data_IF_751930553346
#
_entry.id   IF_751930553346
#
_cell.length_a   1.000
_cell.length_b   1.000
_cell.length_c   1.000
_cell.angle_alpha   90.00
_cell.angle_beta   90.00
_cell.angle_gamma   90.00
#
_symmetry.space_group_name_H-M   'P 1'
#
loop_
_entity.id
_entity.type
_entity.pdbx_description
1 polymer ?
#
# COMPACT_ATOMS: atom_id res chain seq x y z
N UNK A 1 20.23 11.21 -5.84
CA UNK A 1 18.74 11.32 -5.35
C UNK A 1 20.07 11.25 -3.61
N UNK A 2 19.97 12.11 -3.15
CA UNK A 2 20.51 12.35 -1.70
C UNK A 2 18.91 12.74 -1.16
N UNK A 3 17.97 12.42 -0.63
CA UNK A 3 16.73 12.88 -0.04
C UNK A 3 17.39 13.14 1.33
N UNK A 4 17.40 14.00 1.95
CA UNK A 4 18.00 13.85 3.20
C UNK A 4 16.73 13.24 4.55
N UNK A 5 17.56 12.31 4.72
CA UNK A 5 15.86 11.49 6.02
C UNK A 5 15.68 12.56 6.83
N UNK A 6 14.79 12.35 7.45
CA UNK A 6 14.53 12.92 8.85
C UNK A 6 14.97 12.19 9.35
N UNK A 7 15.31 12.86 10.71
CA UNK A 7 16.24 12.54 12.05
C UNK A 7 15.24 11.08 12.74
N UNK A 8 13.83 11.05 12.79
CA UNK A 8 13.13 10.43 13.05
C UNK A 8 12.55 9.20 12.00
N UNK A 9 13.29 9.06 11.05
CA UNK A 9 13.13 7.93 10.27
C UNK A 9 14.04 6.95 9.87
N UNK A 10 13.78 5.50 10.32
CA UNK A 10 14.23 4.56 10.41
C UNK A 10 14.78 3.70 9.41
N UNK A 11 16.41 3.42 8.82
CA UNK A 11 16.52 2.89 7.54
C UNK A 11 16.68 1.45 8.11
N UNK A 12 16.59 0.56 7.19
CA UNK A 12 16.41 -1.05 7.48
C UNK A 12 17.43 -1.37 6.44
N UNK A 13 18.12 -2.45 6.87
CA UNK A 13 19.17 -3.27 5.86
C UNK A 13 17.90 -4.52 4.98
N UNK A 14 17.71 -3.51 3.94
CA UNK A 14 17.12 -4.30 2.49
C UNK A 14 17.71 -4.77 1.14
N UNK A 15 17.69 -5.88 0.62
CA UNK A 15 18.12 -5.57 -0.77
C UNK A 15 17.05 -5.44 -1.86
N UNK A 16 15.72 -5.25 -1.16
CA UNK A 16 14.44 -5.54 -2.00
C UNK A 16 14.21 -4.24 -3.27
N UNK A 17 14.87 -3.15 -2.45
CA UNK A 17 14.58 -1.96 -3.24
C UNK A 17 15.20 -1.91 -4.39
N UNK A 18 16.36 -2.86 -4.26
CA UNK A 18 17.86 -2.76 -5.60
C UNK A 18 17.29 -3.35 -6.34
N UNK A 19 16.41 -4.47 -6.08
CA UNK A 19 16.30 -5.83 -7.02
C UNK A 19 14.78 -5.61 -7.61
N UNK A 20 14.44 -4.58 -7.04
CA UNK A 20 12.88 -3.96 -7.54
C UNK A 20 13.09 -2.74 -9.02
N UNK A 21 13.95 -2.25 -8.42
CA UNK A 21 13.98 -1.18 -9.02
C UNK A 21 15.22 -1.66 -10.43
N UNK A 22 16.22 -2.47 -10.10
CA UNK A 22 16.93 -3.04 -11.44
C UNK A 22 16.17 -3.97 -12.32
N UNK A 23 14.87 -4.30 -11.60
CA UNK A 23 13.96 -5.51 -12.59
C UNK A 23 12.69 -4.63 -13.62
N UNK A 24 12.49 -3.32 -12.72
CA UNK A 24 12.03 -1.81 -13.61
C UNK A 24 12.88 -1.05 -14.42
N UNK A 25 13.97 -1.50 -14.27
CA UNK A 25 14.97 -0.73 -15.43
C UNK A 25 14.64 -1.42 -16.80
N UNK A 26 14.77 -2.65 -16.67
CA UNK A 26 15.31 -4.03 -17.50
C UNK A 26 13.65 -4.10 -18.27
N UNK A 27 12.42 -3.26 -17.82
CA UNK A 27 11.05 -3.87 -17.97
C UNK A 27 10.81 -2.73 -19.36
N UNK A 28 10.80 -3.70 -20.13
CA UNK A 28 10.15 -3.75 -21.33
C UNK A 28 9.12 -4.60 -22.23
N UNK A 29 7.99 -3.94 -22.12
CA UNK A 29 6.58 -4.38 -22.95
C UNK A 29 6.39 -4.88 -24.04
N UNK A 30 7.16 -4.39 -24.80
CA UNK A 30 6.96 -4.17 -26.40
C UNK A 30 7.44 -5.65 -27.02
N UNK A 31 8.12 -6.06 -26.61
CA UNK A 31 9.08 -7.22 -26.24
C UNK A 31 8.10 -8.65 -26.34
N UNK A 32 6.83 -8.57 -25.67
CA UNK A 32 6.16 -9.49 -25.99
C UNK A 32 5.01 -10.00 -27.40
N UNK A 33 4.37 -11.34 -27.71
CA UNK A 33 3.39 -11.23 -28.86
C UNK A 33 2.56 -12.19 -28.00
N UNK A 34 1.66 -12.42 -28.71
CA UNK A 34 -0.11 -13.46 -28.50
C UNK A 34 0.82 -14.54 -28.04
N UNK A 35 1.63 -15.37 -28.21
CA UNK A 35 2.43 -16.87 -28.29
C UNK A 35 2.80 -16.48 -26.93
N UNK A 36 3.41 -15.63 -26.13
CA UNK A 36 3.82 -15.62 -24.84
C UNK A 36 2.91 -15.56 -23.99
N UNK A 37 1.98 -14.62 -24.57
CA UNK A 37 0.56 -14.74 -23.55
C UNK A 37 0.30 -15.93 -23.16
N UNK A 38 -0.41 -16.55 -24.36
CA UNK A 38 -0.76 -18.12 -24.32
C UNK A 38 -0.49 -18.68 -23.48
N UNK A 39 0.93 -19.05 -23.66
CA UNK A 39 2.13 -19.28 -22.95
C UNK A 39 1.89 -19.33 -21.22
N UNK A 40 2.02 -17.92 -20.82
CA UNK A 40 1.71 -17.65 -19.70
C UNK A 40 0.38 -18.23 -19.03
N UNK A 41 -0.47 -17.84 -19.84
CA UNK A 41 -2.19 -18.38 -19.28
C UNK A 41 -2.24 -19.67 -18.84
N UNK A 42 -1.14 -20.79 -19.85
CA UNK A 42 -1.53 -22.20 -19.68
C UNK A 42 -0.20 -22.50 -18.72
N UNK A 43 0.69 -22.02 -17.47
CA UNK A 43 1.37 -21.97 -16.71
C UNK A 43 1.06 -22.26 -15.22
N UNK A 44 1.11 -23.20 -14.47
CA UNK A 44 0.93 -23.10 -13.06
C UNK A 44 1.88 -22.31 -12.07
N UNK A 45 2.73 -22.02 -12.73
CA UNK A 45 3.61 -21.21 -12.36
C UNK A 45 4.47 -20.03 -12.90
N UNK A 46 4.05 -18.98 -12.75
CA UNK A 46 4.91 -17.26 -13.37
C UNK A 46 5.90 -17.28 -13.19
N UNK A 47 7.05 -17.11 -14.49
CA UNK A 47 8.04 -16.36 -14.01
C UNK A 47 7.77 -14.36 -13.75
N UNK A 48 8.41 -13.90 -13.74
CA UNK A 48 8.46 -12.30 -13.91
C UNK A 48 8.05 -11.98 -15.36
N UNK A 49 9.05 -12.77 -16.89
CA UNK A 49 8.61 -12.80 -17.62
C UNK A 49 7.16 -12.87 -18.00
N UNK A 50 6.60 -14.01 -17.74
CA UNK A 50 5.15 -14.18 -17.74
C UNK A 50 4.43 -13.33 -17.17
N UNK A 51 4.58 -12.48 -16.06
CA UNK A 51 3.98 -11.52 -15.29
C UNK A 51 3.80 -10.46 -16.33
N UNK A 52 5.29 -9.71 -16.79
CA UNK A 52 5.33 -8.85 -17.97
C UNK A 52 4.73 -9.12 -19.30
N UNK A 53 4.41 -10.55 -19.82
CA UNK A 53 3.61 -10.67 -21.15
C UNK A 53 2.23 -10.61 -20.63
N UNK A 54 1.43 -10.80 -19.79
CA UNK A 54 0.48 -10.81 -19.28
C UNK A 54 0.04 -9.12 -18.94
N UNK A 55 0.76 -8.20 -18.70
CA UNK A 55 0.69 -6.75 -18.57
C UNK A 55 0.97 -5.94 -19.94
N UNK A 56 1.79 -6.77 -20.82
CA UNK A 56 1.97 -6.50 -21.94
C UNK A 56 0.53 -5.91 -22.83
N UNK A 57 1.10 -4.98 -23.96
CA UNK A 57 -0.43 -5.05 -25.21
C UNK A 57 -0.79 -5.80 -25.81
N UNK A 58 0.61 -6.99 -25.88
CA UNK A 58 -0.06 -8.13 -26.29
C UNK A 58 -1.21 -9.00 -25.61
N UNK A 59 -1.35 -8.75 -24.45
CA UNK A 59 -2.17 -8.94 -23.65
C UNK A 59 -3.95 -8.32 -23.75
N UNK A 60 -3.92 -7.47 -24.52
CA UNK A 60 -5.58 -6.79 -24.33
C UNK A 60 -5.97 -7.83 -25.27
N UNK A 61 -6.00 -8.61 -26.29
CA UNK A 61 -6.60 -9.64 -26.92
C UNK A 61 -7.16 -10.75 -25.89
N UNK A 62 -6.64 -10.94 -24.70
CA UNK A 62 -6.58 -12.20 -23.86
C UNK A 62 -7.41 -11.34 -22.17
N UNK A 63 -7.62 -10.80 -22.28
CA UNK A 63 -8.41 -10.05 -21.06
C UNK A 63 -9.33 -11.05 -20.31
N UNK A 64 -10.18 -11.48 -21.37
CA UNK A 64 -11.66 -12.16 -20.90
C UNK A 64 -10.65 -13.71 -20.28
N UNK A 65 -9.39 -14.38 -20.83
CA UNK A 65 -8.92 -15.39 -20.03
C UNK A 65 -7.98 -15.29 -19.53
N UNK A 66 -7.53 -14.18 -19.03
CA UNK A 66 -6.46 -13.51 -17.69
C UNK A 66 -7.91 -13.21 -16.78
N UNK A 67 -8.67 -12.61 -17.22
CA UNK A 67 -9.47 -11.97 -15.86
C UNK A 67 -10.28 -13.64 -15.14
N UNK A 68 -10.85 -14.65 -16.15
CA UNK A 68 -10.74 -15.99 -15.79
C UNK A 68 -9.47 -16.96 -15.01
N UNK A 69 -8.48 -16.87 -15.12
CA UNK A 69 -7.36 -17.10 -14.67
C UNK A 69 -7.33 -16.63 -13.74
N UNK A 70 -7.35 -15.33 -12.99
CA UNK A 70 -7.36 -14.70 -12.15
C UNK A 70 -8.32 -14.85 -11.08
N UNK A 71 -9.70 -15.34 -11.76
CA UNK A 71 -10.50 -15.63 -10.82
C UNK A 71 -10.04 -17.31 -10.24
N UNK A 72 -10.10 -17.93 -11.15
CA UNK A 72 -9.39 -19.38 -10.71
C UNK A 72 -8.24 -19.45 -9.48
N UNK A 73 -7.37 -18.38 -9.84
CA UNK A 73 -6.51 -18.27 -8.42
C UNK A 73 -7.11 -17.82 -6.96
N UNK A 74 -7.75 -16.68 -7.26
CA UNK A 74 -8.65 -15.93 -6.46
C UNK A 74 -9.73 -17.22 -5.90
N UNK A 75 -9.88 -17.80 -6.21
CA UNK A 75 -10.96 -18.87 -5.76
C UNK A 75 -9.81 -20.47 -5.11
N UNK A 76 -8.63 -20.08 -5.39
CA UNK A 76 -7.85 -21.23 -5.42
C UNK A 76 -7.13 -21.06 -3.52
N UNK A 77 -6.61 -19.08 -3.30
CA UNK A 77 -6.20 -19.24 -2.18
C UNK A 77 -7.20 -18.30 -1.42
N UNK A 78 -8.26 -17.91 -1.71
CA UNK A 78 -9.39 -16.94 -0.98
C UNK A 78 -10.42 -17.62 -1.00
N UNK A 79 -11.32 -18.73 -1.54
CA UNK A 79 -12.19 -18.91 -1.49
C UNK A 79 -13.69 -18.23 -2.13
N UNK A 80 -14.72 -18.12 -1.73
CA UNK A 80 -15.60 -16.82 -2.23
C UNK A 80 -16.10 -15.75 -1.15
N UNK A 81 -15.09 -15.75 -0.16
CA UNK A 81 -15.13 -15.07 0.94
C UNK A 81 -14.59 -13.75 0.18
N UNK A 82 -15.64 -12.29 0.63
CA UNK A 82 -15.80 -10.94 0.09
C UNK A 82 -15.21 -10.24 1.78
N UNK A 83 -14.39 -10.09 1.75
CA UNK A 83 -14.23 -8.86 2.71
C UNK A 83 -14.47 -7.21 2.50
N UNK A 84 -15.09 -6.59 3.48
CA UNK A 84 -16.36 -5.45 2.97
C UNK A 84 -15.75 -4.63 4.12
N UNK A 85 -15.08 -3.49 3.81
CA UNK A 85 -14.75 -2.43 5.20
C UNK A 85 -15.12 -1.09 4.78
N UNK A 86 -15.30 -0.11 5.49
CA UNK A 86 -15.33 0.96 5.46
C UNK A 86 -14.66 2.34 5.75
N UNK A 87 -13.76 2.83 4.83
CA UNK A 87 -12.49 3.83 5.07
C UNK A 87 -13.56 5.23 6.34
N UNK A 88 -12.63 5.38 7.72
CA UNK A 88 -12.53 6.25 8.65
C UNK A 88 -11.51 7.11 8.72
N UNK A 89 -11.68 8.55 8.67
CA UNK A 89 -10.45 9.64 8.46
C UNK A 89 -10.86 9.96 9.39
N UNK A 90 -9.79 9.79 10.16
CA UNK A 90 -9.42 10.49 11.59
C UNK A 90 -8.99 12.02 11.50
N UNK A 91 -8.32 12.76 10.41
CA UNK A 91 -7.83 13.83 10.84
C UNK A 91 -7.17 13.71 9.07
N UNK A 92 -7.20 15.36 8.57
CA UNK A 92 -7.08 15.59 7.15
C UNK A 92 -5.94 16.40 7.35
N UNK A 93 -5.46 16.34 8.29
CA UNK A 93 -4.19 17.36 8.56
C UNK A 93 -2.88 17.07 7.56
N UNK A 94 -1.88 17.53 6.69
CA UNK A 94 -1.17 16.78 6.35
C UNK A 94 0.04 17.79 6.05
N UNK A 95 1.23 17.20 6.02
CA UNK A 95 2.99 18.10 5.94
C UNK A 95 3.64 18.04 4.63
N UNK A 96 2.82 17.41 3.43
CA UNK A 96 2.98 16.41 2.38
C UNK A 96 2.72 17.61 1.17
N UNK A 97 3.54 18.01 0.40
CA UNK A 97 3.11 18.93 -1.22
C UNK A 97 2.99 17.59 -2.11
N UNK A 98 2.14 16.73 -2.15
CA UNK A 98 1.65 15.91 -3.47
C UNK A 98 0.94 16.66 -4.32
N UNK A 99 1.42 16.27 -5.48
CA UNK A 99 0.72 17.48 -6.48
C UNK A 99 -1.06 17.07 -6.81
N UNK A 100 -0.95 15.39 -6.54
CA UNK A 100 -2.40 14.81 -7.04
C UNK A 100 -3.02 14.68 -5.94
N UNK A 101 -2.84 15.13 -4.07
CA UNK A 101 -3.35 15.27 -3.55
C UNK A 101 -4.61 16.00 -3.07
N UNK A 102 -5.60 16.03 -2.40
CA UNK A 102 -6.04 16.75 -1.88
C UNK A 102 -5.84 17.22 -0.48
N UNK A 103 -5.14 16.68 0.22
CA UNK A 103 -4.76 16.47 1.57
C UNK A 103 -3.93 17.54 1.09
N UNK A 104 -2.73 17.79 0.53
CA UNK A 104 -1.71 18.58 -0.39
C UNK A 104 -1.75 19.66 0.98
N UNK A 105 -0.51 20.14 1.79
CA UNK A 105 -0.34 21.05 2.77
C UNK A 105 -0.76 22.49 2.12
N UNK A 106 -0.36 22.63 0.90
CA UNK A 106 -0.80 24.17 -0.07
C UNK A 106 -2.39 24.60 -0.20
N UNK A 107 -3.09 23.18 -0.49
CA UNK A 107 -4.76 23.72 -0.73
C UNK A 107 -5.09 24.22 0.70
N UNK A 108 -6.10 25.15 0.25
CA UNK A 108 -7.06 25.68 0.91
C UNK A 108 -8.39 24.98 1.19
N UNK A 109 -8.34 24.12 2.01
CA UNK A 109 -9.46 23.22 2.21
C UNK A 109 -9.59 23.24 4.21
N UNK A 110 -11.37 23.01 4.53
CA UNK A 110 -11.36 22.79 6.19
C UNK A 110 -10.67 21.68 6.51
N UNK A 111 -9.45 21.82 7.27
CA UNK A 111 -8.83 21.05 7.67
C UNK A 111 -9.67 20.41 9.10
N UNK A 112 -9.54 18.94 10.19
CA UNK A 112 -9.99 18.38 10.89
C UNK A 112 -10.07 17.64 10.95
N UNK A 113 -10.35 17.17 12.45
CA UNK A 113 -9.14 16.25 13.37
C UNK A 113 -10.56 15.85 14.06
N UNK A 114 -11.18 14.26 14.07
CA UNK A 114 -11.56 13.96 15.21
C UNK A 114 -11.78 13.63 16.94
N UNK A 115 -12.28 14.38 17.31
CA UNK A 115 -12.09 14.30 18.71
C UNK A 115 -12.59 12.13 19.70
N UNK A 116 -12.15 11.77 20.32
CA UNK A 116 -12.29 10.45 20.81
C UNK A 116 -13.84 10.14 21.29
N UNK A 117 -14.75 11.22 21.49
CA UNK A 117 -15.99 11.11 21.64
C UNK A 117 -16.77 11.30 19.90
N UNK A 118 -16.29 11.86 19.17
CA UNK A 118 -16.38 11.35 17.43
C UNK A 118 -16.18 10.84 16.75
N UNK A 119 -14.91 9.63 17.23
CA UNK A 119 -14.43 8.50 16.74
C UNK A 119 -15.17 7.64 17.23
N UNK A 120 -15.79 7.49 18.60
CA UNK A 120 -16.54 6.76 19.02
C UNK A 120 -17.79 6.91 18.52
N UNK A 121 -18.64 7.81 18.35
CA UNK A 121 -20.04 8.23 17.55
C UNK A 121 -19.74 7.72 16.03
N UNK A 122 -19.13 7.58 15.68
CA UNK A 122 -18.71 7.12 13.71
C UNK A 122 -18.25 5.83 13.97
N UNK A 123 -17.74 5.29 14.62
CA UNK A 123 -17.29 3.77 14.61
C UNK A 123 -18.46 3.05 15.57
N UNK A 124 -19.48 3.71 16.41
CA UNK A 124 -20.45 2.70 16.72
C UNK A 124 -21.62 3.39 15.51
N UNK A 125 -21.70 3.90 14.68
CA UNK A 125 -22.41 4.14 13.51
C UNK A 125 -22.44 3.11 12.60
N UNK A 126 -20.93 3.20 12.15
CA UNK A 126 -20.33 2.37 11.29
C UNK A 126 -20.88 0.93 12.14
N UNK A 127 -20.82 0.26 12.76
CA UNK A 127 -21.01 -0.88 13.13
C UNK A 127 -22.38 -1.32 12.86
N UNK A 128 -23.08 -0.28 13.27
CA UNK A 128 -24.29 -0.31 13.08
C UNK A 128 -25.43 -0.94 11.68
N UNK A 129 -24.12 -0.66 10.53
CA UNK A 129 -24.16 -1.14 9.02
C UNK A 129 -24.27 -2.75 9.23
N UNK A 130 -23.46 -3.11 10.18
CA UNK A 130 -23.21 -4.85 10.10
C UNK A 130 -21.65 -4.77 9.34
N UNK A 131 -21.24 -4.21 8.76
CA UNK A 131 -19.17 -4.20 8.33
C UNK A 131 -18.67 -4.24 9.62
N UNK A 132 -17.76 -5.05 9.83
CA UNK A 132 -16.74 -6.07 10.42
C UNK A 132 -15.78 -5.65 10.44
N UNK A 133 -15.04 -5.17 9.64
CA UNK A 133 -13.66 -4.07 8.94
C UNK A 133 -13.92 -2.53 9.22
N UNK A 134 -13.17 -2.33 9.61
CA UNK A 134 -12.77 -0.73 9.49
C UNK A 134 -11.35 -0.48 8.62
N UNK A 135 -10.95 0.80 7.89
CA UNK A 135 -10.06 0.71 7.69
C UNK A 135 -9.66 2.47 8.04
N UNK A 136 -8.79 2.48 9.02
CA UNK A 136 -8.23 3.95 9.87
C UNK A 136 -7.49 4.83 8.58
N UNK A 137 -7.52 5.93 8.56
CA UNK A 137 -6.78 6.96 7.78
C UNK A 137 -6.64 8.01 8.05
N UNK A 138 -5.56 8.69 7.68
CA UNK A 138 -4.82 10.04 8.16
C UNK A 138 -4.07 10.68 7.12
N UNK A 139 -3.98 12.14 6.99
CA UNK A 139 -3.23 12.31 6.49
C UNK A 139 -1.61 12.67 7.03
N UNK A 140 -0.70 12.79 6.25
CA UNK A 140 0.51 12.90 7.16
C UNK A 140 1.34 14.20 7.72
N UNK A 141 0.53 13.88 9.27
CA UNK A 141 0.92 15.30 10.04
C UNK A 141 1.19 14.42 11.38
N UNK A 142 2.45 14.53 11.91
CA UNK A 142 2.96 13.90 13.53
C UNK A 142 2.64 14.44 14.51
N UNK A 143 2.51 16.08 14.20
CA UNK A 143 2.22 17.04 15.11
C UNK A 143 0.41 17.52 15.42
N UNK A 144 0.14 16.60 14.36
CA UNK A 144 -1.88 16.77 14.68
C UNK A 144 -2.46 15.52 14.88
N UNK A 145 -1.91 13.77 13.64
CA UNK A 145 -2.19 12.92 13.92
C UNK A 145 -0.98 12.03 14.61
N UNK A 146 -0.54 11.80 15.41
CA UNK A 146 0.48 11.00 16.09
C UNK A 146 0.33 9.67 16.04
N UNK A 147 1.42 8.73 16.48
CA UNK A 147 1.26 7.19 16.36
C UNK A 147 0.52 7.15 17.91
N UNK A 148 0.18 7.86 18.98
CA UNK A 148 -0.40 7.58 20.07
C UNK A 148 -1.93 7.85 20.04
N UNK A 149 -2.10 9.36 18.89
CA UNK A 149 -3.74 9.54 18.45
C UNK A 149 -4.32 8.43 17.64
N UNK A 150 -3.65 7.71 16.99
CA UNK A 150 -3.58 6.55 15.63
C UNK A 150 -4.10 5.38 16.90
N UNK A 151 -2.92 4.92 18.25
CA UNK A 151 -3.07 4.06 18.24
C UNK A 151 -4.65 3.82 19.53
N UNK A 152 -4.98 4.80 20.15
CA UNK A 152 -6.05 5.35 21.02
C UNK A 152 -7.17 4.98 19.89
N UNK A 153 -7.42 5.73 18.86
CA UNK A 153 -8.51 5.06 17.96
C UNK A 153 -8.38 3.44 17.51
N UNK A 154 -7.37 2.94 17.34
CA UNK A 154 -6.89 1.31 16.55
C UNK A 154 -7.55 0.70 18.62
N UNK A 155 -7.46 1.09 19.51
CA UNK A 155 -7.93 0.39 20.24
C UNK A 155 -9.10 0.61 21.06
N UNK A 156 -9.98 1.43 20.16
CA UNK A 156 -11.53 2.44 20.43
C UNK A 156 -12.27 1.17 19.52
N UNK A 157 -11.21 0.99 18.38
CA UNK A 157 -12.64 0.04 16.74
C UNK A 157 -12.30 -1.33 17.69
N UNK A 158 -11.27 -1.68 18.26
CA UNK A 158 -11.30 -3.25 18.67
C UNK A 158 -13.06 -3.66 19.41
N UNK A 159 -13.78 -2.43 19.89
CA UNK A 159 -14.70 -2.98 20.69
C UNK A 159 -15.86 -3.10 19.55
N UNK A 160 -15.85 -2.74 18.38
CA UNK A 160 -16.66 -2.86 17.27
C UNK A 160 -16.32 -3.51 16.21
N UNK A 161 -15.07 -3.71 16.00
CA UNK A 161 -14.58 -4.17 14.23
C UNK A 161 -13.76 -5.52 14.99
N UNK A 162 -14.02 -6.70 14.25
CA UNK A 162 -12.87 -7.58 14.42
C UNK A 162 -11.91 -7.72 13.59
N UNK A 163 -11.58 -6.87 12.33
CA UNK A 163 -10.49 -6.28 11.31
C UNK A 163 -10.25 -5.18 11.43
N UNK A 164 -9.21 -4.45 11.65
CA UNK A 164 -8.28 -3.10 11.58
C UNK A 164 -7.33 -3.11 10.84
N UNK A 165 -7.38 -2.42 10.14
CA UNK A 165 -6.97 -1.86 8.91
C UNK A 165 -6.32 -0.58 8.96
N UNK A 166 -5.53 -0.08 8.72
CA UNK A 166 -4.78 1.37 8.87
C UNK A 166 -4.04 1.78 7.51
N UNK A 167 -4.73 2.73 6.95
CA UNK A 167 -3.84 3.42 5.72
C UNK A 167 -3.29 4.97 6.37
N UNK A 168 -2.05 5.01 6.63
CA UNK A 168 -1.55 6.04 7.27
C UNK A 168 -0.01 5.98 6.83
N UNK A 169 0.80 7.14 7.16
CA UNK A 169 2.05 7.52 6.69
C UNK A 169 2.53 6.24 6.79
N UNK A 170 4.23 6.61 6.52
CA UNK A 170 4.83 5.30 6.85
C UNK A 170 5.49 5.51 7.99
N UNK A 171 5.45 4.86 9.13
CA UNK A 171 6.02 4.61 10.40
C UNK A 171 7.49 3.63 10.49
N UNK A 172 8.20 4.04 11.44
CA UNK A 172 9.27 2.97 12.13
C UNK A 172 8.40 1.58 12.55
N UNK A 173 9.84 0.69 12.71
CA UNK A 173 9.45 -1.14 12.74
C UNK A 173 8.95 -0.81 14.28
N UNK A 174 9.49 -0.10 15.37
CA UNK A 174 8.97 0.01 16.89
C UNK A 174 7.57 0.41 16.80
N UNK A 175 7.20 1.71 16.02
CA UNK A 175 5.67 2.18 15.89
C UNK A 175 4.97 1.33 15.14
N UNK A 176 5.10 0.56 14.48
CA UNK A 176 4.21 -0.51 13.62
C UNK A 176 3.78 -1.05 14.83
N UNK A 177 5.15 -1.81 15.20
CA UNK A 177 4.60 -2.93 16.61
C UNK A 177 3.88 -2.13 18.04
N UNK A 178 3.68 -0.82 17.95
CA UNK A 178 3.15 -0.23 19.32
C UNK A 178 1.42 -0.32 18.80
N UNK A 179 1.40 0.04 17.54
CA UNK A 179 -0.25 -0.09 16.63
C UNK A 179 -0.79 -1.37 16.55
N UNK A 180 0.84 -2.30 16.31
CA UNK A 180 -0.12 -3.76 16.12
C UNK A 180 -0.63 -4.61 17.54
N UNK A 181 0.22 -4.13 18.95
CA UNK A 181 -0.14 -4.16 20.16
C UNK A 181 -1.94 -3.65 20.61
N UNK A 182 -1.92 -2.30 19.93
CA UNK A 182 -3.21 -1.40 19.90
C UNK A 182 -4.34 -2.09 19.58
N UNK A 183 -4.18 -3.05 18.10
CA UNK A 183 -4.93 -4.33 17.71
C UNK A 183 -5.10 -3.82 16.41
N UNK A 184 -3.90 -3.25 15.71
CA UNK A 184 -3.98 -2.86 13.99
C UNK A 184 -3.67 -4.54 13.70
N UNK A 185 -4.67 -4.74 12.71
CA UNK A 185 -4.48 -6.48 12.02
C UNK A 185 -3.08 -6.09 10.54
N UNK A 186 -3.58 -5.36 9.74
CA UNK A 186 -3.18 -5.07 8.68
C UNK A 186 -2.77 -3.62 8.48
N UNK A 187 -1.55 -3.08 7.16
CA UNK A 187 -1.32 -1.54 7.06
C UNK A 187 -1.18 -1.47 5.23
N UNK A 188 -1.75 -0.59 4.84
CA UNK A 188 -1.36 -0.02 3.46
C UNK A 188 -0.92 0.84 3.12
N UNK A 189 0.45 0.56 2.44
CA UNK A 189 0.88 1.83 1.95
C UNK A 189 1.65 2.00 0.38
N UNK A 190 0.81 2.93 -0.31
CA UNK A 190 0.79 2.57 -1.98
C UNK A 190 2.06 3.59 -1.91
N UNK A 191 3.09 3.10 -2.44
CA UNK A 191 4.10 3.68 -3.19
C UNK A 191 3.92 4.61 -3.87
N UNK A 192 3.04 5.12 -4.87
CA UNK A 192 2.31 5.74 -5.58
C UNK A 192 3.15 5.48 -7.04
N UNK A 193 4.34 5.43 -7.51
CA UNK A 193 4.57 5.02 -8.99
C UNK A 193 6.16 4.58 -8.03
N UNK A 194 6.81 3.44 -9.13
CA UNK A 194 8.07 3.17 -9.07
C UNK A 194 9.13 3.80 -9.44
N UNK A 195 8.95 4.71 -10.43
CA UNK A 195 9.98 5.46 -11.07
C UNK A 195 10.62 6.83 -10.19
N UNK A 196 11.45 6.47 -9.76
CA UNK A 196 12.42 7.65 -8.33
C UNK A 196 11.69 8.82 -9.56
N UNK A 197 12.07 9.59 -10.52
CA UNK A 197 12.02 10.47 -11.46
C UNK A 197 10.57 11.01 -11.26
N UNK A 198 9.43 10.28 -11.52
CA UNK A 198 8.49 10.65 -11.47
C UNK A 198 7.90 11.01 -10.50
N UNK A 199 8.45 9.79 -8.96
CA UNK A 199 8.06 10.73 -7.94
C UNK A 199 8.36 11.46 -7.15
N UNK A 200 9.93 11.97 -7.76
CA UNK A 200 10.55 13.24 -7.11
C UNK A 200 9.24 14.31 -8.00
N UNK A 201 9.14 14.50 -9.14
CA UNK A 201 8.27 15.49 -9.67
C UNK A 201 6.43 15.10 -8.66
N UNK A 202 6.32 14.46 -8.34
CA UNK A 202 5.07 14.31 -7.71
C UNK A 202 4.92 14.67 -6.03
N UNK A 203 5.92 14.71 -5.71
CA UNK A 203 5.90 14.78 -4.15
C UNK A 203 6.93 15.83 -3.95
N UNK A 204 6.67 17.02 -3.90
CA UNK A 204 7.40 18.57 -3.66
C UNK A 204 8.58 18.38 -2.34
N UNK A 205 7.61 18.43 -1.13
CA UNK A 205 7.96 18.60 -0.13
C UNK A 205 7.26 17.71 1.15
N UNK A 206 7.91 17.64 2.39
CA UNK A 206 7.63 17.03 3.22
C UNK A 206 7.81 15.45 3.28
N UNK A 207 7.81 14.39 4.51
CA UNK A 207 8.35 13.25 4.64
C UNK A 207 8.10 12.34 3.99
N UNK A 208 6.70 12.47 2.72
CA UNK A 208 6.93 11.41 2.08
C UNK A 208 7.53 11.28 0.45
N UNK A 209 8.39 12.93 0.37
CA UNK A 209 9.22 12.98 -0.52
C UNK A 209 10.14 12.02 -0.53
N UNK A 210 10.88 11.69 0.92
CA UNK A 210 11.66 10.58 0.98
C UNK A 210 11.44 9.03 0.42
N UNK A 211 11.69 9.02 -0.94
CA UNK A 211 11.43 7.30 -1.73
C UNK A 211 11.72 6.23 -0.75
N UNK A 212 12.99 5.99 -0.38
CA UNK A 212 13.71 5.13 0.42
C UNK A 212 12.62 4.64 1.53
N UNK A 213 12.38 5.53 2.34
CA UNK A 213 11.62 5.48 3.68
C UNK A 213 10.29 5.10 3.62
N UNK A 214 9.72 5.60 2.35
CA UNK A 214 8.24 5.07 1.84
C UNK A 214 8.35 3.40 1.10
N UNK A 215 9.44 3.12 0.42
CA UNK A 215 9.62 1.69 -0.21
C UNK A 215 9.42 0.93 0.47
N UNK A 216 10.23 1.26 2.05
CA UNK A 216 10.19 0.25 2.88
C UNK A 216 9.98 0.35 3.84
N UNK A 217 8.38 0.80 3.71
CA UNK A 217 7.38 1.09 4.94
C UNK A 217 6.62 -0.37 5.24
N UNK A 218 6.31 -1.01 4.16
CA UNK A 218 6.02 -2.48 4.21
C UNK A 218 6.62 -3.44 4.96
N UNK A 219 8.23 -3.49 4.74
CA UNK A 219 9.12 -4.26 5.12
C UNK A 219 9.20 -3.64 6.94
N UNK A 220 8.99 -2.52 7.22
CA UNK A 220 8.96 -2.39 8.75
C UNK A 220 7.93 -2.66 9.30
N UNK A 221 6.34 -2.45 8.27
CA UNK A 221 5.82 -3.25 9.33
C UNK A 221 5.32 -4.37 9.52
N UNK A 222 6.02 -5.49 8.43
CA UNK A 222 6.25 -6.59 9.15
C UNK A 222 7.52 -7.19 10.41
N UNK A 223 8.62 -6.16 9.72
CA UNK A 223 9.56 -6.37 11.34
C UNK A 223 8.72 -5.70 12.54
N UNK A 224 7.69 -4.53 12.37
CA UNK A 224 6.71 -4.33 13.48
C UNK A 224 6.26 -5.33 14.08
N UNK A 225 5.77 -6.40 13.60
CA UNK A 225 5.18 -7.65 13.81
C UNK A 225 3.47 -7.47 12.90
N UNK A 226 3.26 -6.54 12.25
CA UNK A 226 1.93 -6.56 11.47
C UNK A 226 1.60 -8.07 10.68
N UNK A 227 0.59 -8.51 10.41
CA UNK A 227 -0.48 -9.66 9.78
C UNK A 227 -0.05 -9.49 8.58
N UNK A 228 -0.45 -8.28 7.92
CA UNK A 228 -0.88 -8.42 6.85
C UNK A 228 -0.27 -6.83 6.34
N UNK A 229 0.19 -6.56 4.72
CA UNK A 229 0.50 -5.61 3.91
C UNK A 229 -0.18 -5.02 2.93
N UNK A 230 -0.50 -4.27 2.18
CA UNK A 230 -1.53 -3.70 1.10
C UNK A 230 0.08 -3.11 0.23
N UNK A 231 -0.02 -3.19 -1.08
CA UNK A 231 0.90 -2.79 -1.89
C UNK A 231 -0.16 -1.61 -2.97
N UNK A 232 0.59 -0.71 -3.58
CA UNK A 232 -0.31 -0.17 -4.66
C UNK A 232 0.80 0.80 -5.51
N UNK A 233 0.35 0.93 -6.46
CA UNK A 233 0.34 1.94 -7.07
C UNK A 233 -0.49 3.08 -7.83
N UNK A 234 -0.45 4.54 -7.77
CA UNK A 234 -1.92 5.44 -8.48
C UNK A 234 -1.23 5.64 -9.89
N UNK A 235 -2.15 4.35 -10.79
CA UNK A 235 -1.76 4.25 -12.19
C UNK A 235 -2.46 5.65 -12.65
N UNK A 236 -1.22 6.16 -13.65
CA UNK A 236 -1.32 7.53 -14.46
C UNK A 236 -0.43 8.16 -14.21
N UNK A 237 -0.05 8.48 -12.88
CA UNK A 237 1.38 9.47 -12.76
C UNK A 237 2.60 8.95 -14.15
N UNK A 238 2.64 7.76 -14.28
CA UNK A 238 3.46 7.39 -15.40
C UNK A 238 3.20 6.55 -15.83
N UNK A 239 3.98 5.00 -16.23
CA UNK A 239 3.71 4.23 -17.32
C UNK A 239 3.23 3.22 -16.13
N UNK A 240 1.96 2.97 -16.17
CA UNK A 240 0.99 2.15 -15.62
C UNK A 240 1.02 0.58 -15.67
N UNK A 241 1.82 0.12 -16.62
CA UNK A 241 2.35 -1.33 -16.63
C UNK A 241 3.25 -1.44 -16.08
N UNK A 242 4.37 -0.90 -15.95
CA UNK A 242 5.35 -0.34 -15.71
C UNK A 242 5.30 -0.49 -14.22
N UNK A 243 4.97 0.60 -13.11
CA UNK A 243 4.38 0.27 -12.15
C UNK A 243 3.52 -0.74 -11.51
N UNK A 244 2.76 -1.50 -12.25
CA UNK A 244 1.64 -2.90 -11.62
C UNK A 244 2.69 -3.86 -11.67
N UNK A 245 3.73 -4.05 -12.82
CA UNK A 245 5.04 -5.28 -12.82
C UNK A 245 5.50 -4.72 -10.91
N UNK A 246 6.04 -3.34 -11.32
CA UNK A 246 7.11 -3.06 -10.11
C UNK A 246 6.17 -3.44 -8.72
N UNK A 247 4.63 -3.34 -8.21
CA UNK A 247 4.18 -3.47 -7.41
C UNK A 247 4.02 -4.90 -7.03
N UNK A 248 3.48 -5.53 -8.19
CA UNK A 248 3.61 -7.02 -7.92
C UNK A 248 4.99 -7.73 -7.55
N UNK A 249 6.34 -7.94 -7.98
CA UNK A 249 7.58 -8.46 -7.96
C UNK A 249 7.94 -7.80 -6.57
N UNK A 250 7.43 -5.84 -6.01
CA UNK A 250 7.51 -5.84 -4.63
C UNK A 250 6.98 -6.62 -3.42
N UNK A 251 5.88 -6.94 -4.10
CA UNK A 251 4.78 -7.86 -3.24
C UNK A 251 5.75 -9.40 -3.09
N UNK A 252 6.15 -9.65 -4.36
CA UNK A 252 6.58 -11.34 -4.42
C UNK A 252 7.94 -10.84 -3.28
N UNK A 253 8.81 -10.41 -3.52
CA UNK A 253 9.90 -10.41 -2.87
C UNK A 253 9.89 -10.01 -1.29
N UNK A 254 8.86 -9.53 -1.53
CA UNK A 254 8.51 -8.79 0.62
C UNK A 254 8.12 -10.82 1.25
N UNK A 255 7.27 -11.21 0.28
CA UNK A 255 6.45 -12.51 0.93
C UNK A 255 7.80 -13.18 0.66
N UNK A 256 8.48 -13.61 -0.36
CA UNK A 256 9.27 -14.50 -0.22
C UNK A 256 10.55 -14.53 0.79
N UNK A 257 11.04 -13.35 1.58
CA UNK A 257 11.57 -13.09 2.59
C UNK A 257 10.95 -13.36 4.00
N UNK A 258 9.60 -12.89 3.99
CA UNK A 258 8.35 -13.47 4.99
C UNK A 258 7.46 -14.20 4.74
N UNK A 259 7.59 -15.72 4.78
CA UNK A 259 6.47 -16.54 3.69
C UNK A 259 5.06 -16.27 5.13
N UNK A 260 5.06 -16.13 6.13
CA UNK A 260 3.93 -15.25 6.84
C UNK A 260 3.33 -14.84 6.92
N UNK A 261 3.27 -13.96 6.41
CA UNK A 261 2.83 -12.23 5.95
C UNK A 261 1.49 -12.91 4.98
N UNK A 262 0.55 -11.89 5.49
CA UNK A 262 -0.38 -11.84 4.15
C UNK A 262 -0.58 -10.91 3.35
N UNK A 263 -0.65 -10.79 1.88
CA UNK A 263 -0.47 -9.54 1.29
C UNK A 263 -1.55 -9.38 0.57
#
# INVERSE_FOLDING_TARGET
>A
MADTMFDFMEMIDSDIMGKVLSQVREYDDTRFHASDVKNALGKDRLTFDDYSALLSPAAEDFLEETAARAKMETRKYFGSSISMFTPLYLANYCSNHCVYCGFNCNNNIRRGKLSYAEMESEMDAISKTGLREILILTGESRSQSNVDYIGEAVKLAKKYFSTIGIEIYPLNADEYAYLHRCGADFVSVYQETYDPDIYEKNHLSGPKRVYPYRFNAQERAVTGGMRGVGFGSLLGLGDFRKDAFATGIHAYYLQRKYPHIEI
#
